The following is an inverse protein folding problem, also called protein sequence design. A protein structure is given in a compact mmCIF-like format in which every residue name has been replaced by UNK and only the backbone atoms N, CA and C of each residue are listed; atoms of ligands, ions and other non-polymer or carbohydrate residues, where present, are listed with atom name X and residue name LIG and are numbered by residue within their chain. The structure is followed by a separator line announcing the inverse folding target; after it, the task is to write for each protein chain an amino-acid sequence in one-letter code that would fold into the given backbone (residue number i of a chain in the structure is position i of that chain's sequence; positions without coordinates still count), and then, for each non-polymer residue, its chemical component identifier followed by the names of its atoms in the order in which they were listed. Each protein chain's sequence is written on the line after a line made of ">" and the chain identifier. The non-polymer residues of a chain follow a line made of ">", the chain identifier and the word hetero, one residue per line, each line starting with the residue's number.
data_IF_407283870389
#
_entry.id   IF_407283870389
#
_cell.length_a   1.000
_cell.length_b   1.000
_cell.length_c   1.000
_cell.angle_alpha   90.00
_cell.angle_beta   90.00
_cell.angle_gamma   90.00
#
_symmetry.space_group_name_H-M   'P 1'
#
loop_
_entity.id
_entity.type
_entity.pdbx_description
1 polymer ?
#
# COMPACT_ATOMS: atom_id res chain seq x y z
N UNK A 1 20.02 23.33 -50.88
CA UNK A 1 19.51 22.07 -50.35
C UNK A 1 20.50 21.09 -49.20
N UNK A 2 19.83 21.73 -48.45
CA UNK A 2 20.63 20.43 -47.44
C UNK A 2 19.70 19.46 -46.88
N UNK A 3 19.68 18.54 -46.59
CA UNK A 3 18.79 17.32 -46.86
C UNK A 3 19.69 16.97 -45.61
N UNK A 4 18.68 16.99 -44.08
CA UNK A 4 19.02 16.37 -42.58
C UNK A 4 18.62 14.93 -43.19
N UNK A 5 19.36 14.27 -43.11
CA UNK A 5 19.23 12.27 -43.10
C UNK A 5 18.69 12.27 -41.34
N UNK A 6 16.99 11.91 -41.73
CA UNK A 6 16.83 11.71 -40.34
C UNK A 6 16.91 10.49 -39.89
N UNK A 7 18.11 10.30 -39.10
CA UNK A 7 18.33 9.54 -37.58
C UNK A 7 17.34 8.97 -37.03
N UNK A 8 16.56 7.69 -37.66
CA UNK A 8 15.59 6.75 -37.14
C UNK A 8 16.19 6.22 -35.77
N UNK A 9 15.74 7.45 -34.91
CA UNK A 9 16.54 6.53 -33.11
C UNK A 9 15.19 5.22 -32.93
N UNK A 10 16.18 4.19 -33.15
CA UNK A 10 15.73 3.14 -32.99
C UNK A 10 15.54 2.87 -31.36
N UNK A 11 14.33 3.47 -30.98
CA UNK A 11 14.23 2.92 -29.64
C UNK A 11 14.49 1.58 -29.29
N UNK A 12 15.22 1.53 -27.57
CA UNK A 12 15.78 0.63 -26.94
C UNK A 12 15.08 -0.82 -26.83
N UNK A 13 15.25 -1.90 -27.32
CA UNK A 13 14.36 -2.73 -27.37
C UNK A 13 13.89 -3.52 -26.11
N UNK A 14 12.93 -3.48 -26.04
CA UNK A 14 11.96 -4.19 -24.45
C UNK A 14 13.18 -5.20 -23.73
N UNK A 15 13.49 -6.28 -24.33
CA UNK A 15 14.54 -6.83 -23.91
C UNK A 15 15.78 -6.57 -23.36
N UNK A 16 16.05 -5.72 -23.51
CA UNK A 16 17.09 -4.90 -23.67
C UNK A 16 17.12 -3.56 -22.51
N UNK A 17 16.00 -3.26 -21.88
CA UNK A 17 15.66 -1.63 -21.82
C UNK A 17 15.88 -2.06 -20.00
N UNK A 18 16.28 -0.66 -18.93
CA UNK A 18 16.22 -0.41 -17.81
C UNK A 18 14.75 -0.91 -17.54
N UNK A 19 13.74 -0.74 -18.13
CA UNK A 19 12.54 -0.69 -18.00
C UNK A 19 11.92 -2.21 -17.38
N UNK A 20 12.53 -2.63 -18.56
CA UNK A 20 12.10 -4.34 -17.84
C UNK A 20 12.48 -4.61 -16.65
N UNK A 21 13.62 -4.39 -16.32
CA UNK A 21 14.76 -4.38 -14.63
C UNK A 21 13.69 -3.61 -14.15
N UNK A 22 13.46 -2.47 -14.13
CA UNK A 22 12.87 -1.71 -13.20
C UNK A 22 11.36 -2.38 -12.71
N UNK A 23 10.37 -2.86 -13.85
CA UNK A 23 9.34 -3.97 -13.63
C UNK A 23 9.53 -5.52 -12.66
N UNK A 24 10.67 -5.98 -12.95
CA UNK A 24 10.46 -7.05 -12.39
C UNK A 24 11.30 -6.61 -10.90
N UNK A 25 12.04 -5.42 -10.67
CA UNK A 25 12.02 -5.15 -9.20
C UNK A 25 10.73 -4.72 -8.08
N UNK A 26 9.88 -3.88 -9.37
CA UNK A 26 8.85 -3.57 -8.61
C UNK A 26 7.64 -4.61 -8.46
N UNK A 27 7.62 -5.58 -9.18
CA UNK A 27 6.87 -7.15 -8.90
C UNK A 27 7.74 -7.76 -7.59
N UNK A 28 8.88 -7.55 -7.69
CA UNK A 28 9.68 -8.34 -6.41
C UNK A 28 8.92 -7.60 -4.55
N UNK A 29 9.24 -5.58 -4.98
CA UNK A 29 8.90 -4.95 -4.24
C UNK A 29 7.42 -5.19 -3.75
N UNK A 30 6.43 -5.31 -4.54
CA UNK A 30 4.93 -5.67 -4.40
C UNK A 30 4.70 -6.79 -3.66
N UNK A 31 5.36 -7.86 -4.02
CA UNK A 31 5.30 -9.62 -3.93
C UNK A 31 5.98 -8.98 -2.04
N UNK A 32 7.10 -8.58 -1.95
CA UNK A 32 7.30 -8.42 -0.63
C UNK A 32 6.72 -7.95 0.43
N UNK A 33 5.84 -6.87 -0.29
CA UNK A 33 5.47 -6.06 0.72
C UNK A 33 4.02 -6.54 0.96
N UNK A 34 3.43 -7.20 0.39
CA UNK A 34 2.02 -8.10 0.60
C UNK A 34 2.25 -9.12 1.77
N UNK A 35 3.75 -9.91 1.85
CA UNK A 35 3.77 -10.74 2.23
C UNK A 35 4.33 -9.91 4.14
N UNK A 36 4.68 -9.00 4.09
CA UNK A 36 5.22 -7.84 5.44
C UNK A 36 3.66 -7.85 5.94
N UNK A 37 2.55 -6.94 4.71
CA UNK A 37 1.58 -6.65 5.90
C UNK A 37 0.68 -8.17 6.16
N UNK A 38 0.73 -9.11 5.44
CA UNK A 38 0.34 -10.30 5.73
C UNK A 38 0.60 -10.49 7.65
N UNK A 39 2.15 -10.56 7.54
CA UNK A 39 2.53 -11.11 9.20
C UNK A 39 2.59 -9.41 9.86
N UNK A 40 2.35 -8.40 9.63
CA UNK A 40 2.19 -7.38 10.29
C UNK A 40 0.58 -7.63 10.53
N UNK A 41 -0.58 -8.01 9.51
CA UNK A 41 -2.12 -9.08 10.11
C UNK A 41 -2.05 -9.43 11.29
N UNK A 42 -1.30 -10.97 11.32
CA UNK A 42 -0.53 -11.55 12.34
C UNK A 42 -0.53 -11.18 13.56
N UNK A 43 0.35 -10.00 13.66
CA UNK A 43 1.35 -9.46 14.87
C UNK A 43 0.11 -8.62 15.36
N UNK A 44 -0.99 -7.72 14.63
CA UNK A 44 -2.20 -6.84 14.77
C UNK A 44 -3.01 -7.69 15.79
N UNK A 45 -3.41 -9.15 15.27
CA UNK A 45 -4.21 -10.29 15.50
C UNK A 45 -3.80 -10.26 16.83
N UNK A 46 -2.64 -10.78 17.11
CA UNK A 46 -2.46 -11.29 18.55
C UNK A 46 -2.23 -10.24 19.76
N UNK A 47 -2.17 -8.81 19.08
CA UNK A 47 -2.24 -8.00 20.03
C UNK A 47 -3.85 -7.62 20.02
N UNK A 48 -4.46 -8.37 20.10
CA UNK A 48 -6.27 -7.57 20.04
C UNK A 48 -6.56 -6.47 19.08
N UNK A 49 -6.01 -6.15 18.10
CA UNK A 49 -6.30 -5.01 17.48
C UNK A 49 -6.81 -5.50 15.45
N UNK A 50 -7.85 -6.07 15.93
CA UNK A 50 -8.42 -6.80 14.88
C UNK A 50 -9.09 -5.80 13.47
N UNK A 51 -8.99 -4.32 13.80
CA UNK A 51 -9.59 -3.60 13.03
C UNK A 51 -8.60 -3.24 11.84
N UNK A 52 -7.14 -3.40 12.70
CA UNK A 52 -6.28 -3.21 11.87
C UNK A 52 -5.19 -4.09 11.14
N UNK A 53 -5.88 -5.36 11.74
CA UNK A 53 -5.49 -6.55 11.14
C UNK A 53 -6.29 -6.36 9.30
N UNK A 54 -7.55 -5.88 9.34
CA UNK A 54 -8.07 -6.07 8.50
C UNK A 54 -7.78 -4.94 7.68
N UNK A 55 -7.05 -3.57 8.13
CA UNK A 55 -6.63 -2.89 7.04
C UNK A 55 -5.22 -3.92 6.48
N UNK A 56 -4.30 -3.83 7.67
CA UNK A 56 -3.34 -4.96 6.51
C UNK A 56 -3.57 -5.97 5.55
N UNK A 57 -4.62 -6.38 5.69
CA UNK A 57 -4.95 -7.42 4.81
C UNK A 57 -5.45 -7.12 3.19
N UNK A 58 -6.47 -5.68 4.03
CA UNK A 58 -7.16 -5.03 3.14
C UNK A 58 -5.86 -4.81 1.85
N UNK A 59 -5.22 -4.13 2.60
CA UNK A 59 -4.02 -3.44 1.40
C UNK A 59 -2.70 -4.25 0.93
N UNK A 60 -2.75 -5.36 1.89
CA UNK A 60 -1.71 -6.78 1.35
C UNK A 60 -2.45 -7.32 -0.31
N UNK A 61 -3.44 -7.04 0.01
CA UNK A 61 -4.59 -7.45 -1.21
C UNK A 61 -4.27 -6.57 -2.58
N UNK A 62 -4.13 -5.30 -2.19
CA UNK A 62 -4.00 -3.86 -2.88
C UNK A 62 -2.41 -4.57 -3.79
N UNK A 63 -1.46 -5.04 -2.77
CA UNK A 63 -0.10 -5.02 -3.23
C UNK A 63 0.20 -6.41 -4.20
N UNK A 64 -0.37 -6.96 -3.90
CA UNK A 64 -0.64 -7.93 -4.99
C UNK A 64 -1.38 -7.82 -6.36
N UNK A 65 -2.69 -7.03 -6.52
CA UNK A 65 -2.61 -6.28 -7.83
C UNK A 65 -1.90 -5.32 -8.39
N UNK A 66 -0.89 -4.63 -7.88
CA UNK A 66 0.22 -3.93 -8.05
C UNK A 66 1.12 -4.88 -8.79
N UNK A 67 1.38 -5.78 -7.91
CA UNK A 67 2.76 -6.81 -8.40
C UNK A 67 1.72 -7.22 -9.59
N UNK A 68 0.86 -8.21 -9.78
CA UNK A 68 0.22 -8.52 -10.97
C UNK A 68 0.40 -8.01 -11.87
N UNK A 69 -0.38 -6.17 -12.03
CA UNK A 69 -0.13 -5.26 -13.39
C UNK A 69 1.29 -5.04 -13.78
N UNK A 70 2.04 -4.84 -12.56
CA UNK A 70 4.00 -5.05 -13.50
C UNK A 70 4.36 -6.32 -13.47
N UNK A 71 3.91 -7.11 -13.06
CA UNK A 71 3.85 -8.98 -14.11
C UNK A 71 3.41 -9.27 -15.34
N UNK A 72 2.07 -7.98 -15.76
CA UNK A 72 1.63 -8.51 -16.98
C UNK A 72 2.51 -7.52 -17.68
N UNK A 73 3.03 -6.42 -17.60
CA UNK A 73 3.82 -5.39 -18.10
C UNK A 73 4.97 -6.20 -18.76
N UNK A 74 5.07 -7.54 -18.42
CA UNK A 74 6.25 -8.47 -18.32
C UNK A 74 5.93 -9.04 -19.70
N UNK A 75 4.75 -9.31 -19.80
CA UNK A 75 4.34 -10.66 -20.38
C UNK A 75 5.24 -11.17 -22.27
N UNK A 76 5.20 -9.59 -22.50
CA UNK A 76 6.31 -10.04 -23.78
C UNK A 76 7.74 -10.96 -23.59
N UNK A 77 8.18 -11.33 -22.53
CA UNK A 77 9.14 -11.82 -21.79
C UNK A 77 9.19 -12.77 -21.74
N UNK A 78 7.66 -13.74 -21.63
CA UNK A 78 7.11 -14.76 -20.86
C UNK A 78 8.26 -16.33 -21.11
N UNK A 79 8.46 -16.76 -19.94
CA UNK A 79 9.47 -17.67 -20.34
C UNK A 79 10.85 -17.45 -19.70
N UNK A 80 11.20 -16.20 -19.94
CA UNK A 80 12.85 -15.64 -20.02
C UNK A 80 13.29 -15.45 -18.45
N UNK A 81 14.36 -15.30 -18.05
CA UNK A 81 15.03 -15.01 -16.67
C UNK A 81 15.11 -13.56 -16.23
N UNK A 82 15.09 -12.61 -15.54
CA UNK A 82 15.48 -11.67 -15.17
C UNK A 82 16.17 -11.35 -13.82
N UNK A 83 17.45 -10.66 -13.89
CA UNK A 83 17.89 -10.77 -13.64
C UNK A 83 18.15 -9.38 -12.81
N UNK A 84 18.05 -9.04 -11.93
CA UNK A 84 17.69 -7.92 -10.61
C UNK A 84 18.60 -7.63 -9.48
N UNK A 85 19.23 -6.68 -9.23
CA UNK A 85 19.78 -5.82 -8.03
C UNK A 85 18.69 -5.49 -7.19
N UNK A 86 18.64 -5.19 -6.05
CA UNK A 86 18.01 -4.60 -5.19
C UNK A 86 18.19 -4.79 -3.99
N UNK A 87 17.44 -3.55 -3.12
CA UNK A 87 17.65 -3.54 -1.58
C UNK A 87 16.28 -3.62 -1.16
N UNK A 88 15.88 -4.41 -0.17
CA UNK A 88 14.40 -4.55 0.67
C UNK A 88 14.44 -4.27 1.90
N UNK A 89 13.33 -3.33 2.50
CA UNK A 89 13.18 -3.14 3.61
C UNK A 89 13.10 -4.85 5.28
N UNK A 90 13.72 -4.63 5.97
CA UNK A 90 13.16 -5.49 6.83
C UNK A 90 12.25 -4.88 8.29
N UNK A 91 11.46 -5.11 8.30
CA UNK A 91 10.92 -4.62 9.35
C UNK A 91 9.80 -5.52 10.34
N UNK A 92 10.81 -6.01 11.09
CA UNK A 92 10.45 -6.61 12.14
C UNK A 92 10.56 -5.80 13.69
N UNK A 93 9.41 -5.41 14.61
CA UNK A 93 8.80 -4.54 14.69
C UNK A 93 7.76 -5.32 16.15
N UNK A 94 8.02 -4.73 17.48
CA UNK A 94 7.38 -5.96 18.24
C UNK A 94 6.63 -5.14 18.52
N UNK A 95 5.73 -4.02 18.33
CA UNK A 95 4.57 -3.29 18.37
C UNK A 95 3.63 -2.92 17.33
N UNK A 96 2.27 -3.23 16.83
CA UNK A 96 1.16 -2.49 15.64
C UNK A 96 2.07 -1.02 15.46
N UNK A 97 2.04 -0.43 16.32
CA UNK A 97 2.32 1.27 16.05
C UNK A 97 3.91 0.93 15.29
N UNK A 98 4.65 0.27 15.72
CA UNK A 98 6.05 0.44 15.09
C UNK A 98 6.25 -0.21 13.11
N UNK A 99 5.12 -1.19 13.15
CA UNK A 99 4.58 -1.78 12.27
C UNK A 99 4.15 -0.80 11.11
N UNK A 100 3.31 -0.21 11.98
CA UNK A 100 2.27 0.85 10.90
C UNK A 100 3.29 2.03 10.25
N UNK A 101 4.03 2.20 11.48
CA UNK A 101 5.23 3.58 11.07
C UNK A 101 6.14 2.96 9.74
N UNK A 102 6.83 1.69 10.19
CA UNK A 102 7.52 1.02 8.72
C UNK A 102 6.74 1.10 7.90
N UNK A 103 5.95 0.45 7.52
CA UNK A 103 4.45 0.63 6.74
C UNK A 103 4.69 2.08 5.93
N UNK A 104 4.21 2.96 6.45
CA UNK A 104 4.03 4.23 6.36
C UNK A 104 5.49 4.83 5.52
N UNK A 105 6.41 4.42 5.90
CA UNK A 105 7.78 4.55 5.50
C UNK A 105 8.25 4.59 3.95
N UNK A 106 7.78 3.07 3.88
CA UNK A 106 8.32 2.29 2.56
C UNK A 106 7.20 2.71 1.70
N UNK A 107 5.48 3.02 2.02
CA UNK A 107 4.69 3.63 0.56
C UNK A 107 5.35 4.82 0.38
N UNK A 108 5.67 5.76 1.42
CA UNK A 108 6.00 7.24 1.10
C UNK A 108 7.66 7.09 -0.17
N UNK A 109 8.32 6.00 0.41
CA UNK A 109 9.55 5.78 -0.41
C UNK A 109 9.15 5.40 -1.86
N UNK A 110 7.91 4.52 -1.98
CA UNK A 110 7.96 4.07 -3.15
C UNK A 110 6.73 4.80 -3.92
N UNK A 111 6.51 5.68 -3.68
CA UNK A 111 5.22 7.09 -4.26
C UNK A 111 6.24 7.87 -4.44
N UNK A 112 7.16 8.49 -3.57
CA UNK A 112 7.69 9.91 -3.80
C UNK A 112 9.02 9.58 -4.76
N UNK A 113 9.38 8.59 -4.44
CA UNK A 113 11.20 8.50 -5.07
C UNK A 113 10.72 6.79 -6.39
N UNK A 114 10.39 6.24 -5.49
CA UNK A 114 11.40 4.44 -6.89
C UNK A 114 10.25 4.66 -7.60
N UNK A 115 8.68 4.79 -8.07
CA UNK A 115 7.92 4.62 -9.03
C UNK A 115 7.69 5.94 -9.81
N UNK A 116 8.43 6.57 -9.07
CA UNK A 116 8.43 8.55 -10.23
C UNK A 116 9.80 8.08 -10.69
N UNK A 117 10.80 7.54 -10.24
CA UNK A 117 12.31 7.36 -11.10
C UNK A 117 11.98 6.26 -11.93
N UNK A 118 11.06 4.99 -11.83
CA UNK A 118 10.92 4.11 -12.38
C UNK A 118 9.85 4.24 -13.80
N UNK A 119 9.22 5.17 -13.30
CA UNK A 119 8.29 6.00 -14.56
C UNK A 119 8.90 6.98 -15.52
N UNK A 120 9.93 7.63 -14.93
CA UNK A 120 10.75 8.58 -15.70
C UNK A 120 11.44 7.95 -16.91
N UNK A 121 12.06 6.63 -16.36
CA UNK A 121 13.14 5.75 -17.11
C UNK A 121 12.30 4.99 -18.61
N UNK A 122 10.65 4.62 -17.89
CA UNK A 122 10.24 3.75 -18.58
C UNK A 122 9.49 4.81 -19.46
N UNK A 123 9.49 6.36 -19.03
CA UNK A 123 8.91 7.52 -20.39
C UNK A 123 10.57 7.39 -21.71
N UNK A 124 11.60 7.51 -20.84
CA UNK A 124 12.58 7.97 -21.70
C UNK A 124 13.12 7.01 -22.74
N UNK A 125 12.52 5.76 -22.11
CA UNK A 125 12.95 4.98 -23.26
C UNK A 125 11.81 4.58 -24.43
N UNK A 126 10.63 4.97 -24.15
CA UNK A 126 9.44 4.95 -24.65
C UNK A 126 8.09 4.36 -24.56
N UNK A 127 8.29 3.64 -23.29
CA UNK A 127 7.60 3.08 -22.98
C UNK A 127 6.36 3.60 -21.67
N UNK A 128 5.68 4.52 -22.85
CA UNK A 128 4.69 5.24 -22.09
C UNK A 128 3.38 4.48 -21.20
N UNK A 129 2.96 3.05 -21.57
CA UNK A 129 1.82 2.42 -20.82
C UNK A 129 2.97 1.95 -19.20
N UNK A 130 4.00 1.43 -19.32
CA UNK A 130 4.69 1.16 -18.41
C UNK A 130 4.88 2.53 -17.55
N UNK A 131 5.24 3.54 -17.79
CA UNK A 131 5.37 5.24 -17.49
C UNK A 131 4.34 5.31 -16.69
N UNK A 132 2.93 5.61 -17.21
CA UNK A 132 1.49 5.67 -17.13
C UNK A 132 1.44 4.66 -15.54
N UNK A 133 1.43 3.54 -15.93
CA UNK A 133 1.74 2.41 -14.81
C UNK A 133 1.95 2.71 -13.75
N UNK A 134 3.66 3.15 -13.40
CA UNK A 134 4.20 3.43 -12.37
C UNK A 134 3.65 4.76 -11.92
N UNK A 135 3.43 5.87 -12.46
CA UNK A 135 2.81 7.24 -11.88
C UNK A 135 1.22 6.78 -11.33
N UNK A 136 0.97 6.15 -11.52
CA UNK A 136 -0.74 5.76 -11.18
C UNK A 136 -0.43 4.94 -9.78
N UNK A 137 0.32 4.08 -9.93
CA UNK A 137 0.50 3.29 -8.83
C UNK A 137 0.90 3.80 -7.37
N UNK A 138 2.54 5.19 -8.31
CA UNK A 138 3.11 6.10 -7.12
C UNK A 138 1.80 6.66 -6.07
N UNK A 139 0.91 7.08 -6.81
CA UNK A 139 -0.48 8.16 -6.13
C UNK A 139 -1.32 6.85 -5.10
N UNK A 140 -1.62 5.82 -5.31
CA UNK A 140 -1.86 4.83 -4.53
C UNK A 140 -1.08 4.43 -3.25
N UNK A 141 0.26 4.41 -3.85
CA UNK A 141 0.75 3.81 -2.29
C UNK A 141 1.11 5.31 -1.68
N UNK A 142 0.66 6.81 -1.85
CA UNK A 142 0.46 7.39 -0.56
C UNK A 142 -0.58 7.35 -0.08
N UNK A 143 -1.85 6.93 -1.06
CA UNK A 143 -2.65 6.87 -0.29
C UNK A 143 -2.59 5.38 0.86
N UNK A 144 -1.99 4.42 0.98
CA UNK A 144 -1.53 3.78 1.79
C UNK A 144 -1.08 4.07 2.93
N UNK A 145 0.55 5.29 3.00
CA UNK A 145 0.86 5.69 3.84
C UNK A 145 0.43 6.27 4.15
N UNK A 146 -0.34 7.25 3.86
CA UNK A 146 -1.44 8.06 4.29
C UNK A 146 -2.20 7.47 5.63
N UNK A 147 -3.00 6.67 5.07
CA UNK A 147 -3.65 5.24 5.71
C UNK A 147 -2.88 4.97 7.11
N UNK A 148 -1.72 4.18 7.04
CA UNK A 148 -0.71 3.73 8.04
C UNK A 148 -0.47 4.73 9.05
N UNK A 149 -0.20 5.53 8.88
CA UNK A 149 0.54 6.86 9.27
C UNK A 149 -0.61 7.41 10.16
N UNK A 150 -1.87 7.69 9.66
CA UNK A 150 -2.83 7.91 10.78
C UNK A 150 -3.37 6.91 11.83
N UNK A 151 -3.06 5.66 11.36
CA UNK A 151 -3.27 4.47 12.27
C UNK A 151 -2.07 4.56 13.37
N UNK A 152 -0.89 4.76 12.73
CA UNK A 152 0.45 4.92 13.90
C UNK A 152 0.14 5.64 14.57
N UNK A 153 -0.03 6.90 14.06
CA UNK A 153 -0.45 7.91 15.36
C UNK A 153 -1.59 8.20 16.14
N UNK A 154 -2.58 7.62 15.87
CA UNK A 154 -3.83 7.48 17.15
C UNK A 154 -3.34 6.00 18.25
N UNK A 155 -2.51 5.14 17.52
CA UNK A 155 -2.03 4.30 18.74
C UNK A 155 -0.87 5.15 19.20
N UNK A 156 -0.20 5.59 19.00
CA UNK A 156 0.84 6.64 19.77
C UNK A 156 0.44 7.39 20.61
N UNK A 157 -0.60 8.12 20.28
CA UNK A 157 -1.06 9.08 21.18
C UNK A 157 -2.36 8.92 21.89
N UNK A 158 -2.33 7.57 21.66
CA UNK A 158 -3.87 6.47 22.80
C UNK A 158 -5.01 7.33 22.26
N UNK A 159 -5.29 7.66 21.12
CA UNK A 159 -6.05 8.30 20.62
C UNK A 159 -7.31 7.20 19.42
N UNK A 160 -6.85 5.75 19.36
CA UNK A 160 -7.40 4.92 18.37
C UNK A 160 -9.01 4.61 19.05
N UNK A 161 -8.63 4.63 20.81
CA UNK A 161 -10.22 3.57 21.31
C UNK A 161 -10.47 5.09 21.91
N UNK A 162 -10.15 5.98 21.98
CA UNK A 162 -10.10 7.22 23.11
C UNK A 162 -10.03 8.83 22.81
N UNK A 163 -11.14 9.39 22.68
CA UNK A 163 -10.85 10.81 22.22
C UNK A 163 -11.32 11.81 23.10
N UNK A 164 -10.77 12.75 23.01
CA UNK A 164 -11.21 14.26 24.05
C UNK A 164 -13.29 14.59 23.28
N UNK A 165 -13.26 14.42 22.53
CA UNK A 165 -14.34 14.64 21.93
C UNK A 165 -15.40 13.83 21.57
N UNK A 166 -16.85 13.37 21.70
CA UNK A 166 -18.04 12.71 20.85
C UNK A 166 -17.23 12.48 19.45
N UNK A 167 -17.19 11.01 19.19
CA UNK A 167 -16.35 10.79 17.93
C UNK A 167 -17.64 9.38 17.65
N UNK A 168 -17.01 9.05 16.17
CA UNK A 168 -17.80 7.89 16.02
C UNK A 168 -17.16 6.54 15.67
N UNK A 169 -17.18 5.29 15.83
CA UNK A 169 -16.64 4.14 15.59
C UNK A 169 -17.46 3.16 15.25
N UNK A 170 -17.03 2.50 13.56
CA UNK A 170 -17.71 1.35 13.66
C UNK A 170 -17.01 0.23 14.05
N UNK A 171 -17.63 -1.16 14.50
CA UNK A 171 -17.33 -2.22 14.43
C UNK A 171 -17.42 -3.36 13.09
N UNK A 172 -16.19 -3.31 12.76
CA UNK A 172 -15.75 -4.06 11.73
C UNK A 172 -16.71 -5.70 11.57
N UNK A 173 -16.87 -6.22 12.91
CA UNK A 173 -17.22 -7.20 13.21
C UNK A 173 -18.62 -7.74 12.38
N UNK A 174 -19.59 -6.46 12.49
CA UNK A 174 -21.51 -6.49 12.40
C UNK A 174 -22.07 -5.46 12.00
N UNK A 175 -20.85 -4.10 12.06
CA UNK A 175 -21.43 -2.71 11.59
C UNK A 175 -22.04 -1.69 12.38
N UNK A 176 -21.94 -2.09 13.69
CA UNK A 176 -22.33 -1.44 14.39
C UNK A 176 -21.59 -0.11 14.97
N UNK A 177 -22.51 0.69 14.98
CA UNK A 177 -21.70 2.26 14.53
C UNK A 177 -21.81 2.82 16.19
N UNK A 178 -20.72 2.82 17.00
CA UNK A 178 -21.13 3.32 18.42
C UNK A 178 -20.21 5.06 18.49
N UNK A 179 -21.20 5.90 18.96
CA UNK A 179 -20.55 6.93 19.57
C UNK A 179 -20.49 7.34 20.59
N UNK A 180 -19.36 8.01 21.19
CA UNK A 180 -18.99 8.50 22.30
C UNK A 180 -18.02 8.84 22.74
N UNK A 181 -17.02 9.41 23.13
CA UNK A 181 -15.86 9.96 23.95
C UNK A 181 -14.60 8.34 23.86
N UNK A 182 -15.57 7.12 24.49
CA UNK A 182 -14.35 6.15 23.93
C UNK A 182 -15.26 4.85 23.63
N UNK A 183 -14.62 4.07 23.02
CA UNK A 183 -15.31 2.84 22.62
C UNK A 183 -15.19 1.60 23.30
N UNK A 184 -16.30 1.12 23.85
CA UNK A 184 -16.80 0.50 24.88
C UNK A 184 -15.91 -0.71 24.28
N UNK A 185 -15.34 -1.37 25.77
CA UNK A 185 -14.58 -2.96 25.85
C UNK A 185 -15.25 -3.93 25.23
N UNK A 186 -16.30 -4.06 25.05
CA UNK A 186 -17.26 -5.10 24.36
C UNK A 186 -18.16 -4.70 23.21
N UNK A 187 -18.68 -4.80 22.00
CA UNK A 187 -19.33 -4.34 20.98
C UNK A 187 -20.88 -4.60 21.75
N UNK A 188 -21.62 -4.06 21.89
CA UNK A 188 -23.45 -3.97 22.35
C UNK A 188 -23.64 -4.99 22.00
N UNK A 189 -24.00 -5.12 20.47
CA UNK A 189 -24.14 -5.89 19.60
C UNK A 189 -23.99 -7.17 19.17
N UNK A 190 -22.88 -7.05 18.59
CA UNK A 190 -22.20 -9.07 18.61
C UNK A 190 -21.41 -8.90 19.53
N UNK A 191 -20.84 -8.87 20.48
CA UNK A 191 -20.09 -9.01 22.07
C UNK A 191 -18.86 -9.77 21.41
N UNK A 192 -18.44 -9.05 20.58
CA UNK A 192 -17.04 -8.84 20.21
C UNK A 192 -15.86 -8.06 21.28
N UNK A 193 -14.66 -8.12 21.28
CA UNK A 193 -14.02 -7.08 21.77
C UNK A 193 -13.68 -5.85 21.23
N UNK A 194 -13.68 -4.56 21.75
CA UNK A 194 -13.31 -3.58 21.31
C UNK A 194 -11.95 -3.42 20.35
N UNK A 195 -11.18 -4.42 20.00
CA UNK A 195 -10.48 -4.32 18.80
C UNK A 195 -10.88 -4.18 17.37
N UNK A 196 -12.45 -5.13 17.48
CA UNK A 196 -12.89 -4.82 16.18
C UNK A 196 -13.63 -3.39 15.83
N UNK A 197 -13.57 -2.18 16.44
CA UNK A 197 -13.30 -0.92 16.66
C UNK A 197 -12.67 -0.30 15.59
N UNK A 198 -12.90 0.07 14.32
CA UNK A 198 -12.42 1.10 13.81
C UNK A 198 -13.21 2.88 13.87
N UNK A 199 -12.08 3.78 14.02
CA UNK A 199 -12.56 5.42 13.71
C UNK A 199 -13.25 5.08 12.38
N UNK A 200 -15.03 5.94 12.72
CA UNK A 200 -15.04 5.57 11.21
C UNK A 200 -15.74 6.34 9.73
N UNK A 201 -14.57 7.20 10.18
CA UNK A 201 -13.70 8.09 8.84
C UNK A 201 -12.88 6.89 8.00
N UNK A 202 -11.79 5.75 8.58
CA UNK A 202 -11.44 5.60 8.41
C UNK A 202 -11.77 3.71 7.81
N UNK A 203 -13.38 3.69 8.21
CA UNK A 203 -13.84 2.76 8.08
C UNK A 203 -14.06 2.56 6.76
N UNK A 204 -14.19 0.71 5.99
CA UNK A 204 -14.73 0.49 4.90
C UNK A 204 -16.35 0.69 4.69
N UNK A 205 -16.34 1.08 3.10
CA UNK A 205 -18.08 0.83 3.27
C UNK A 205 -19.10 2.23 3.60
N UNK A 206 -18.51 3.11 4.33
CA UNK A 206 -19.23 4.41 4.99
C UNK A 206 -20.07 5.09 4.37
N UNK A 207 -21.44 5.14 4.11
CA UNK A 207 -22.34 6.30 3.55
C UNK A 207 -21.88 7.87 4.36
N UNK A 208 -22.37 8.29 3.38
CA UNK A 208 -22.03 10.49 3.50
C UNK A 208 -23.47 9.83 4.60
N UNK A 209 -24.72 9.71 4.63
CA UNK A 209 -25.16 9.69 5.84
C UNK A 209 -25.50 9.81 6.94
N UNK A 210 -24.20 8.86 7.73
CA UNK A 210 -24.01 8.55 9.20
C UNK A 210 -23.02 9.96 9.18
N UNK A 211 -23.84 11.39 9.10
CA UNK A 211 -22.38 12.12 9.71
C UNK A 211 -23.12 12.62 10.45
#
# INVERSE_FOLDING_TARGET
>A
MIKRQGEVIMGIQFKDSQTKVNLMKAFAGESQARNRYTFAAEEAREQGLYAIQEVFLFTANQERAHAERFYDLLKSLSGETIDICGSFPVDKQDTVEGLLEAAQHNEYEEADDVYIAFGNTAMEEGYMEVASAFYQIAEIEKIHGDRFGQLAEMLKNGTYFETKESEKWMCLNCGNIHTGKKVPGVCPVCRYEKGYFIPLELAPYKTKELN
#
